data_IF_972139989949
#
_entry.id   IF_972139989949
#
_cell.length_a   1.000
_cell.length_b   1.000
_cell.length_c   1.000
_cell.angle_alpha   90.00
_cell.angle_beta   90.00
_cell.angle_gamma   90.00
#
_symmetry.space_group_name_H-M   'P 1'
#
loop_
_entity.id
_entity.type
_entity.pdbx_description
1 polymer ?
#
# COMPACT_ATOMS: atom_id res chain seq x y z
N UNK A 1 6.40 -11.98 -8.15
CA UNK A 1 6.40 -10.43 -8.19
C UNK A 1 7.34 -9.72 -7.34
N UNK A 2 7.62 -8.49 -8.04
CA UNK A 2 8.63 -7.22 -7.91
C UNK A 2 7.88 -6.33 -8.18
N UNK A 3 8.16 -5.37 -6.64
CA UNK A 3 7.87 -3.70 -7.32
C UNK A 3 9.01 -3.12 -8.71
N UNK A 4 8.62 -2.76 -9.40
CA UNK A 4 9.57 -1.98 -10.54
C UNK A 4 9.94 -0.57 -9.33
N UNK A 5 11.43 -0.24 -9.51
CA UNK A 5 12.56 0.36 -8.96
C UNK A 5 11.80 1.50 -9.24
N UNK A 6 11.55 2.13 -10.07
CA UNK A 6 11.17 3.27 -10.78
C UNK A 6 9.59 3.63 -10.15
N UNK A 7 9.32 4.80 -9.65
CA UNK A 7 8.18 5.51 -8.83
C UNK A 7 8.20 4.63 -7.38
N UNK A 8 8.96 3.64 -6.78
CA UNK A 8 8.36 3.12 -5.69
C UNK A 8 9.14 4.21 -4.77
N UNK A 9 8.65 4.20 -3.17
CA UNK A 9 9.44 5.65 -2.30
C UNK A 9 10.20 4.38 -1.59
N UNK A 10 11.38 4.79 -1.05
CA UNK A 10 12.00 3.87 0.26
C UNK A 10 11.26 4.63 1.47
N UNK A 11 11.16 3.45 2.40
CA UNK A 11 10.60 3.83 4.07
C UNK A 11 11.51 2.99 4.78
N UNK A 12 11.66 3.45 5.61
CA UNK A 12 12.18 2.71 7.00
C UNK A 12 11.42 2.69 8.33
N UNK A 13 10.82 1.09 8.32
CA UNK A 13 10.23 1.00 9.58
C UNK A 13 10.42 -0.13 10.30
N UNK A 14 10.64 0.48 11.71
CA UNK A 14 11.44 -0.51 12.66
C UNK A 14 13.30 -1.36 12.63
N UNK A 15 13.26 -0.33 11.27
CA UNK A 15 14.87 -0.81 11.23
C UNK A 15 15.04 -1.78 10.00
N UNK A 16 13.78 -1.89 9.45
CA UNK A 16 13.91 -2.92 8.09
C UNK A 16 13.47 -1.85 6.74
N UNK A 17 13.85 -2.15 6.48
CA UNK A 17 13.85 -1.07 4.70
C UNK A 17 12.71 -1.69 3.83
N UNK A 18 11.91 -1.22 3.31
CA UNK A 18 10.84 -0.74 2.55
C UNK A 18 10.81 -0.36 1.39
N UNK A 19 10.30 -0.63 0.28
CA UNK A 19 9.85 0.18 -1.21
C UNK A 19 8.41 0.01 -0.92
N UNK A 20 7.55 1.08 -1.16
CA UNK A 20 6.74 1.50 -1.48
C UNK A 20 5.78 1.99 -3.18
N UNK A 21 4.91 1.67 -3.40
CA UNK A 21 4.35 2.77 -4.40
C UNK A 21 2.92 2.70 -4.64
N UNK A 22 2.88 3.35 -5.44
CA UNK A 22 1.10 3.77 -5.66
C UNK A 22 1.06 4.05 -7.54
N UNK A 23 0.09 3.19 -7.86
CA UNK A 23 0.26 3.28 -9.28
C UNK A 23 -0.26 5.11 -9.77
N UNK A 24 0.39 5.06 -10.80
CA UNK A 24 0.42 6.63 -11.30
C UNK A 24 -0.97 6.86 -11.87
N UNK A 25 -2.09 6.09 -12.23
CA UNK A 25 -2.95 5.78 -13.19
C UNK A 25 -3.87 5.12 -12.29
N UNK A 26 -5.36 5.18 -12.12
CA UNK A 26 -6.20 4.53 -11.54
C UNK A 26 -5.92 3.58 -11.95
N UNK A 27 -6.36 2.07 -11.48
CA UNK A 27 -7.50 1.16 -12.16
C UNK A 27 -9.03 1.62 -12.84
N UNK A 28 -9.48 0.81 -13.72
CA UNK A 28 -10.47 0.87 -13.93
C UNK A 28 -11.56 1.02 -12.92
N UNK A 29 -11.48 -0.05 -11.74
CA UNK A 29 -12.18 -0.08 -10.98
C UNK A 29 -11.81 1.13 -10.29
N UNK A 30 -10.75 1.69 -9.81
CA UNK A 30 -10.61 3.05 -8.95
C UNK A 30 -11.26 3.99 -9.86
N UNK A 31 -11.00 4.19 -10.78
CA UNK A 31 -11.79 5.61 -11.69
C UNK A 31 -13.05 5.66 -12.08
N UNK A 32 -14.24 4.27 -12.12
CA UNK A 32 -15.45 4.29 -12.85
C UNK A 32 -16.38 3.86 -11.16
N UNK A 33 -15.26 3.46 -10.16
CA UNK A 33 -16.01 3.29 -9.11
C UNK A 33 -15.85 3.49 -8.11
N UNK A 34 -14.66 4.56 -7.65
CA UNK A 34 -14.40 5.26 -6.67
C UNK A 34 -13.45 4.28 -5.58
N UNK A 35 -13.50 3.32 -6.25
CA UNK A 35 -12.67 1.92 -5.60
C UNK A 35 -11.59 2.05 -4.23
N UNK A 36 -11.05 1.50 -3.13
CA UNK A 36 -10.27 1.60 -2.51
C UNK A 36 -8.86 2.16 -2.88
N UNK A 37 -8.11 3.06 -2.82
CA UNK A 37 -6.74 3.10 -2.99
C UNK A 37 -5.80 2.01 -2.28
N UNK A 38 -4.73 1.82 -3.40
CA UNK A 38 -4.15 0.62 -3.09
C UNK A 38 -3.01 1.29 -2.94
N UNK A 39 -1.86 0.71 -1.90
CA UNK A 39 -0.16 0.95 -2.42
C UNK A 39 0.19 -0.85 -2.69
N UNK A 40 1.83 -0.97 -3.29
CA UNK A 40 2.33 -2.19 -2.74
C UNK A 40 3.08 -1.71 -2.30
N UNK A 41 3.57 -2.74 -1.01
CA UNK A 41 4.86 -2.59 -0.65
C UNK A 41 5.83 -3.87 -0.61
N UNK A 42 7.15 -4.00 -0.33
CA UNK A 42 8.15 -4.76 -0.41
C UNK A 42 9.12 -5.11 0.00
N UNK A 43 9.86 -5.76 0.55
CA UNK A 43 11.17 -5.57 1.47
C UNK A 43 12.54 -4.60 0.56
N UNK A 44 13.00 -4.24 0.86
CA UNK A 44 14.48 -3.27 -0.16
C UNK A 44 15.20 -4.70 -1.01
N UNK A 45 15.00 -5.41 -0.19
CA UNK A 45 16.17 -6.53 -1.31
C UNK A 45 15.55 -7.81 -2.11
N UNK A 46 14.41 -7.89 -1.45
CA UNK A 46 13.51 -9.01 -2.30
C UNK A 46 12.14 -9.42 -1.51
N UNK A 47 11.15 -9.30 -1.44
CA UNK A 47 10.42 -10.60 -0.44
C UNK A 47 9.21 -10.86 -1.10
N UNK A 48 7.83 -11.20 -0.42
CA UNK A 48 6.91 -11.05 -0.53
C UNK A 48 5.85 -9.33 -0.57
N UNK A 49 5.03 -9.25 -1.35
CA UNK A 49 4.69 -8.28 -1.74
C UNK A 49 3.38 -7.89 -0.92
N UNK A 50 3.27 -6.96 0.01
CA UNK A 50 1.97 -6.96 0.92
C UNK A 50 1.37 -5.32 -0.10
N UNK A 51 0.16 -5.73 -0.14
CA UNK A 51 -0.59 -5.31 -1.04
C UNK A 51 -1.84 -4.19 -0.19
N UNK A 52 -1.66 -3.15 -0.11
CA UNK A 52 -2.56 -2.23 0.89
C UNK A 52 -3.19 -1.60 0.66
N UNK A 53 -4.77 -1.69 0.93
CA UNK A 53 -6.88 -0.90 0.84
C UNK A 53 -6.55 -0.23 1.93
N UNK A 54 -6.50 1.07 1.32
CA UNK A 54 -6.59 2.42 2.13
C UNK A 54 -8.53 2.34 2.01
N UNK A 55 -9.15 2.91 2.99
CA UNK A 55 -10.44 2.82 3.31
C UNK A 55 -10.98 4.33 2.12
N UNK A 56 -10.29 5.17 1.84
CA UNK A 56 -10.83 6.12 1.07
C UNK A 56 -10.75 5.74 -0.51
N UNK A 57 -11.49 6.51 -1.44
CA UNK A 57 -11.25 6.07 -2.73
C UNK A 57 -10.10 6.93 -3.18
N UNK A 58 -9.84 6.81 -4.47
CA UNK A 58 -8.40 7.52 -5.25
C UNK A 58 -9.02 8.87 -5.36
N UNK A 59 -7.57 9.36 -5.38
CA UNK A 59 -8.26 11.24 -5.13
C UNK A 59 -8.36 11.75 -6.80
N UNK A 60 -8.11 11.03 -7.99
CA UNK A 60 -8.27 11.34 -9.18
C UNK A 60 -9.11 10.21 -9.89
N UNK A 61 -10.20 9.81 -8.97
CA UNK A 61 -11.31 8.94 -9.67
C UNK A 61 -12.19 10.01 -10.84
N UNK A 62 -12.56 9.07 -11.44
CA UNK A 62 -13.63 9.81 -12.41
C UNK A 62 -15.13 10.50 -11.91
N UNK A 63 -15.42 10.22 -10.93
CA UNK A 63 -16.44 10.20 -10.43
C UNK A 63 -16.21 11.69 -9.76
N UNK A 64 -15.21 12.13 -9.34
CA UNK A 64 -15.23 13.02 -8.11
C UNK A 64 -15.07 13.00 -6.88
N UNK A 65 -15.59 11.79 -6.92
CA UNK A 65 -15.80 11.03 -4.87
C UNK A 65 -14.27 11.84 -4.30
N UNK A 66 -14.95 12.35 -3.14
CA UNK A 66 -13.54 12.61 -2.10
C UNK A 66 -12.49 11.49 -1.91
N UNK A 67 -11.62 11.76 -2.32
CA UNK A 67 -10.24 10.55 -1.79
C UNK A 67 -8.99 11.47 -0.94
N UNK A 68 -8.79 10.53 -0.32
CA UNK A 68 -7.18 11.26 0.49
C UNK A 68 -6.17 10.89 0.20
N UNK A 69 -4.63 11.33 0.07
CA UNK A 69 -3.94 11.35 -0.35
C UNK A 69 -3.16 10.66 0.92
N UNK A 70 -2.18 9.20 0.49
CA UNK A 70 -1.74 8.31 1.01
C UNK A 70 -0.29 9.34 1.56
N UNK A 71 0.21 8.83 3.12
CA UNK A 71 1.02 9.63 3.70
C UNK A 71 1.86 8.44 4.13
N UNK A 72 3.19 8.65 3.89
CA UNK A 72 4.55 7.37 4.40
C UNK A 72 4.38 7.36 5.52
N UNK A 73 3.41 8.28 6.79
CA UNK A 73 3.50 7.62 8.12
C UNK A 73 2.00 6.55 8.28
N UNK A 74 1.23 6.36 7.25
CA UNK A 74 0.02 5.84 6.48
C UNK A 74 0.48 4.37 6.38
N UNK A 75 1.92 4.25 5.77
CA UNK A 75 2.09 3.61 5.04
C UNK A 75 2.96 2.27 6.24
N UNK A 76 3.61 3.34 6.65
CA UNK A 76 4.37 2.90 7.95
C UNK A 76 3.31 2.28 8.82
N UNK A 77 2.57 2.63 9.74
CA UNK A 77 1.31 2.14 10.31
C UNK A 77 0.81 0.89 9.84
N UNK A 78 0.86 0.64 8.62
CA UNK A 78 0.01 -0.44 8.04
C UNK A 78 0.80 -1.50 7.87
N UNK A 79 2.39 -1.35 7.85
CA UNK A 79 3.25 -2.37 7.53
C UNK A 79 3.44 -2.70 9.11
N UNK A 80 3.56 -2.16 9.98
CA UNK A 80 3.50 -2.57 11.22
C UNK A 80 2.45 -3.99 11.78
N UNK A 81 0.98 -3.12 11.65
CA UNK A 81 0.10 -3.91 11.75
C UNK A 81 -0.18 -5.52 10.71
N UNK A 82 0.23 -5.25 9.60
CA UNK A 82 0.57 -6.52 8.55
C UNK A 82 1.73 -7.16 9.50
N UNK A 83 2.71 -6.88 9.97
CA UNK A 83 3.83 -7.53 10.36
C UNK A 83 3.50 -8.18 12.41
N UNK A 84 2.47 -7.42 12.83
CA UNK A 84 1.80 -8.11 14.04
C UNK A 84 0.47 -8.90 13.68
N UNK A 85 0.07 -9.27 12.72
CA UNK A 85 -0.87 -9.94 11.92
C UNK A 85 -0.31 -11.40 10.99
N UNK A 86 1.29 -11.61 11.37
CA UNK A 86 1.63 -12.39 10.80
C UNK A 86 2.21 -12.38 9.40
N UNK A 87 2.53 -11.28 8.84
CA UNK A 87 3.02 -11.36 7.36
C UNK A 87 4.41 -10.68 7.47
N UNK A 88 4.98 -11.93 6.85
CA UNK A 88 6.70 -11.77 6.91
C UNK A 88 6.96 -11.44 5.71
N UNK A 89 7.77 -10.40 5.45
CA UNK A 89 8.08 -9.40 4.51
C UNK A 89 9.32 -10.46 3.42
N UNK A 90 10.06 -11.60 4.18
CA UNK A 90 11.41 -12.03 3.88
C UNK A 90 11.07 -13.16 3.25
N UNK A 91 9.38 -13.78 3.33
CA UNK A 91 9.00 -15.24 3.29
C UNK A 91 9.23 -14.53 1.15
N UNK A 92 8.43 -16.34 0.71
CA UNK A 92 8.47 -15.95 -0.66
C UNK A 92 7.35 -16.42 -0.90
N UNK A 93 6.31 -15.79 -1.65
CA UNK A 93 4.98 -15.83 -2.05
C UNK A 93 3.92 -15.26 -2.61
N UNK A 94 2.77 -15.67 -2.57
CA UNK A 94 1.59 -14.51 -3.22
C UNK A 94 1.36 -13.15 -2.71
N UNK A 95 1.17 -12.67 -3.14
CA UNK A 95 0.50 -11.17 -2.07
C UNK A 95 -0.02 -11.41 -1.54
N UNK A 96 0.39 -10.86 -0.17
CA UNK A 96 -0.71 -10.37 0.79
C UNK A 96 -1.62 -9.16 0.84
N UNK A 97 -3.08 -9.40 0.92
CA UNK A 97 -3.45 -8.29 1.01
C UNK A 97 -4.22 -7.86 2.20
N UNK A 98 -3.76 -6.47 2.91
CA UNK A 98 -4.26 -6.34 3.42
C UNK A 98 -5.39 -4.33 3.57
N UNK A 99 -6.29 -4.76 4.68
CA UNK A 99 -7.18 -4.09 4.27
C UNK A 99 -7.08 -2.93 5.61
N UNK A 100 -6.90 -1.71 6.14
CA UNK A 100 -6.81 -0.93 6.60
C UNK A 100 -8.07 0.06 6.57
N UNK A 101 -8.50 -0.25 8.38
CA UNK A 101 -9.42 0.18 8.94
C UNK A 101 -9.49 1.35 8.83
N UNK A 102 -11.14 2.13 8.57
CA UNK A 102 -11.47 3.49 8.71
C UNK A 102 -11.02 4.34 10.09
N UNK A 103 -10.62 3.35 10.91
CA UNK A 103 -10.64 3.74 12.24
C UNK A 103 -8.72 4.72 12.39
N UNK A 104 -8.76 5.70 11.72
CA UNK A 104 -7.38 6.27 11.95
C UNK A 104 -6.03 6.33 12.66
N UNK A 105 -5.44 5.07 12.61
CA UNK A 105 -4.63 5.13 13.38
C UNK A 105 -4.02 6.44 14.32
N UNK A 106 -4.29 6.86 15.57
CA UNK A 106 -4.16 7.98 16.25
C UNK A 106 -2.88 7.45 16.77
#
# INVERSE_FOLDING_TARGET
MSLPKRGARRIVVDDVAYRWSIRRQPTYAQGAYATSLSAAVEHEDSGRVLMLFFPDARPDNWLGAPGEIVRPADVAAAIRRARELGWDPADSGAARCFRIASDRLE
#
